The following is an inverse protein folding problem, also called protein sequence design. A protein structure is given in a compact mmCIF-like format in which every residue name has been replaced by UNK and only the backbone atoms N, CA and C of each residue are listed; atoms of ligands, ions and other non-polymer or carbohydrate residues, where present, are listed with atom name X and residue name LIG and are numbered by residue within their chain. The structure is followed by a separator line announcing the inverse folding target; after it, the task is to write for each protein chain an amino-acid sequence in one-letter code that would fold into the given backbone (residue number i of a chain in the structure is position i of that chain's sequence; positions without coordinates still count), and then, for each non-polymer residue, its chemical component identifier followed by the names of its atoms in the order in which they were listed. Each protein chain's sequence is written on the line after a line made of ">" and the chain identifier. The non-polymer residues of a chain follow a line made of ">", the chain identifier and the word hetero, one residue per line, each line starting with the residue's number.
data_IF_561548301408
#
_entry.id   IF_561548301408
#
_cell.length_a   1.000
_cell.length_b   1.000
_cell.length_c   1.000
_cell.angle_alpha   90.00
_cell.angle_beta   90.00
_cell.angle_gamma   90.00
#
_symmetry.space_group_name_H-M   'P 1'
#
loop_
_entity.id
_entity.type
_entity.pdbx_description
1 polymer ?
#
# COMPACT_ATOMS: atom_id res chain seq x y z
N UNK A 1 3.51 25.22 51.90
CA UNK A 1 3.01 26.28 51.74
C UNK A 1 3.83 27.07 51.07
N UNK A 2 4.19 27.31 49.53
CA UNK A 2 3.27 27.24 48.16
C UNK A 2 3.57 26.06 47.46
N UNK A 3 2.43 25.31 46.66
CA UNK A 3 2.90 24.73 45.28
C UNK A 3 2.26 25.34 44.42
N UNK A 4 2.62 24.87 42.98
CA UNK A 4 2.30 25.69 41.78
C UNK A 4 3.24 25.89 40.78
N UNK A 5 3.39 24.75 40.52
CA UNK A 5 3.25 24.45 38.28
C UNK A 5 4.43 25.42 37.66
N UNK A 6 4.88 24.45 37.36
CA UNK A 6 6.17 24.56 36.17
C UNK A 6 5.04 23.99 35.36
N UNK A 7 4.30 25.16 34.62
CA UNK A 7 3.56 25.59 33.38
C UNK A 7 4.19 25.22 32.22
N UNK A 8 5.08 24.18 31.10
CA UNK A 8 5.41 23.93 30.54
C UNK A 8 4.04 23.79 29.07
N UNK A 9 4.47 24.81 28.15
CA UNK A 9 3.67 25.14 27.27
C UNK A 9 3.57 23.96 26.20
N UNK A 10 2.22 22.65 26.74
CA UNK A 10 1.66 21.81 25.77
C UNK A 10 2.31 22.33 24.32
N UNK A 11 3.02 22.05 23.14
CA UNK A 11 3.25 22.20 21.82
C UNK A 11 1.74 21.78 20.92
N UNK A 12 1.05 22.12 20.36
CA UNK A 12 -0.01 21.54 19.85
C UNK A 12 -0.04 20.23 19.05
N UNK A 13 -0.81 19.16 19.02
CA UNK A 13 -0.21 18.23 18.44
C UNK A 13 -1.52 18.54 16.88
N UNK A 14 -2.01 19.31 17.19
CA UNK A 14 -3.25 19.89 15.94
C UNK A 14 -2.27 19.86 14.45
N UNK A 15 -1.09 20.85 14.81
CA UNK A 15 -0.69 21.02 13.27
C UNK A 15 0.20 19.95 12.70
N UNK A 16 -0.25 18.97 13.35
CA UNK A 16 1.40 17.76 12.67
C UNK A 16 -0.08 16.94 11.74
N UNK A 17 -1.24 16.51 11.83
CA UNK A 17 -2.30 15.87 11.62
C UNK A 17 -2.50 17.28 10.35
N UNK A 18 -2.59 18.17 10.33
CA UNK A 18 -2.85 19.66 9.09
C UNK A 18 -1.73 18.86 7.90
N UNK A 19 -0.76 18.96 8.20
CA UNK A 19 0.73 19.04 7.71
C UNK A 19 0.35 17.50 6.85
N UNK A 20 -0.05 16.64 7.42
CA UNK A 20 -0.16 15.38 7.16
C UNK A 20 -1.41 14.86 6.02
N UNK A 21 -2.86 15.68 6.08
CA UNK A 21 -3.36 15.85 5.37
C UNK A 21 -3.18 16.95 3.79
N UNK A 22 -2.16 17.64 4.25
CA UNK A 22 -1.65 18.58 3.68
C UNK A 22 -0.47 17.81 2.48
N UNK A 23 0.50 16.50 3.14
CA UNK A 23 0.85 15.53 2.32
C UNK A 23 0.53 14.87 1.59
N UNK A 24 -0.63 14.24 2.10
CA UNK A 24 -1.54 13.39 1.01
C UNK A 24 -2.24 13.94 0.24
N UNK A 25 -2.92 15.22 0.11
CA UNK A 25 -3.23 15.91 -1.21
C UNK A 25 -1.97 16.30 -1.70
N UNK A 26 -0.71 16.75 -1.81
CA UNK A 26 0.26 16.74 -2.71
C UNK A 26 0.82 15.47 -3.59
N UNK A 27 0.66 14.44 -2.46
CA UNK A 27 0.92 13.17 -3.07
C UNK A 27 0.18 12.91 -4.15
N UNK A 28 -1.26 12.88 -3.87
CA UNK A 28 -2.47 12.55 -4.46
C UNK A 28 -2.19 13.48 -5.60
N UNK A 29 -1.81 14.48 -5.92
CA UNK A 29 -1.62 15.63 -7.30
C UNK A 29 -0.32 15.22 -7.94
N UNK A 30 0.67 14.56 -7.08
CA UNK A 30 1.71 14.32 -8.08
C UNK A 30 1.66 12.72 -8.70
N UNK A 31 0.71 12.17 -8.02
CA UNK A 31 0.50 11.27 -8.51
C UNK A 31 -0.55 10.77 -9.41
N UNK A 32 -1.71 11.70 -9.99
CA UNK A 32 -2.42 12.18 -11.50
C UNK A 32 -1.37 12.81 -12.18
N UNK A 33 -0.78 13.76 -11.98
CA UNK A 33 0.12 14.09 -12.53
C UNK A 33 1.17 12.93 -13.12
N UNK A 34 2.00 12.23 -12.23
CA UNK A 34 2.58 10.78 -12.96
C UNK A 34 1.67 10.10 -13.74
N UNK A 35 0.58 10.10 -13.77
CA UNK A 35 -0.36 9.39 -14.47
C UNK A 35 -0.58 9.77 -15.75
N UNK A 36 -0.97 11.31 -15.78
CA UNK A 36 -1.19 11.73 -17.16
C UNK A 36 0.22 11.77 -17.91
N UNK A 37 1.12 11.74 -17.62
CA UNK A 37 2.70 11.76 -18.31
C UNK A 37 2.92 10.44 -18.92
N UNK A 38 2.57 9.55 -17.86
CA UNK A 38 2.51 8.27 -18.37
C UNK A 38 1.52 8.20 -19.92
N UNK A 39 0.17 8.70 -19.51
CA UNK A 39 -0.47 8.25 -20.45
C UNK A 39 -0.27 9.28 -21.79
N UNK A 40 0.37 10.23 -21.39
CA UNK A 40 0.93 11.16 -22.34
C UNK A 40 2.02 10.62 -23.28
N UNK A 41 2.72 9.95 -22.40
CA UNK A 41 4.07 8.94 -23.32
C UNK A 41 3.80 7.63 -24.22
N UNK A 42 2.45 7.45 -23.46
CA UNK A 42 2.00 5.79 -24.17
C UNK A 42 1.39 6.16 -25.65
N UNK A 43 0.48 7.39 -25.19
CA UNK A 43 0.33 8.08 -26.61
C UNK A 43 1.08 8.60 -27.98
N UNK A 44 2.00 9.07 -27.53
CA UNK A 44 3.22 9.32 -28.62
C UNK A 44 3.89 7.98 -28.75
N UNK A 45 4.17 6.75 -28.20
CA UNK A 45 4.80 5.61 -28.24
C UNK A 45 3.94 5.07 -29.44
N UNK A 46 2.36 4.96 -29.65
CA UNK A 46 1.25 4.85 -29.97
C UNK A 46 1.62 5.43 -31.89
N UNK A 47 1.83 6.66 -31.61
CA UNK A 47 1.76 7.14 -33.06
C UNK A 47 3.51 7.58 -33.87
N UNK A 48 4.59 6.61 -33.19
CA UNK A 48 5.90 6.87 -33.66
C UNK A 48 5.96 5.33 -35.16
N UNK A 49 6.37 6.05 -35.87
CA UNK A 49 7.03 4.66 -36.31
C UNK A 49 8.29 3.97 -35.77
N UNK A 50 7.97 2.57 -35.49
CA UNK A 50 9.25 1.54 -35.16
C UNK A 50 10.93 1.38 -35.54
N UNK A 51 11.22 2.75 -35.65
CA UNK A 51 12.76 2.90 -36.03
C UNK A 51 13.72 2.73 -34.77
N UNK A 52 15.15 1.95 -35.34
CA UNK A 52 16.13 1.66 -34.45
C UNK A 52 16.37 2.45 -33.37
N UNK A 53 16.33 4.17 -33.79
CA UNK A 53 16.60 5.03 -32.71
C UNK A 53 15.62 5.41 -31.60
N UNK A 54 14.42 4.61 -32.10
CA UNK A 54 13.07 5.20 -30.93
C UNK A 54 13.23 3.62 -29.91
N UNK A 55 13.73 2.59 -30.29
CA UNK A 55 14.33 1.38 -29.34
C UNK A 55 16.04 1.59 -28.72
N UNK A 56 16.36 2.54 -28.73
CA UNK A 56 17.78 3.01 -28.12
C UNK A 56 17.45 3.61 -26.59
N UNK A 57 16.04 5.07 -27.42
CA UNK A 57 15.99 5.71 -26.33
C UNK A 57 14.64 5.05 -25.70
N UNK A 58 13.95 3.58 -25.97
CA UNK A 58 13.29 2.72 -25.23
C UNK A 58 14.31 2.39 -24.11
N UNK A 59 15.40 1.55 -24.59
CA UNK A 59 16.22 1.14 -23.87
C UNK A 59 16.65 1.91 -22.69
N UNK A 60 17.26 3.12 -22.79
CA UNK A 60 17.78 4.00 -21.93
C UNK A 60 16.54 4.51 -21.09
N UNK A 61 15.69 4.49 -21.42
CA UNK A 61 14.16 4.71 -20.23
C UNK A 61 13.85 3.45 -19.92
N UNK A 62 13.83 2.55 -19.78
CA UNK A 62 13.90 1.05 -19.39
C UNK A 62 14.63 0.87 -18.23
N UNK A 63 16.28 1.60 -18.43
CA UNK A 63 17.64 1.29 -17.73
C UNK A 63 17.32 2.12 -16.30
N UNK A 64 16.84 3.52 -16.92
CA UNK A 64 16.87 4.15 -16.09
C UNK A 64 15.56 4.20 -14.94
N UNK A 65 14.78 3.53 -15.57
CA UNK A 65 13.10 2.73 -14.24
C UNK A 65 14.03 1.35 -13.57
N UNK A 66 14.34 0.77 -14.21
CA UNK A 66 14.77 -0.17 -13.43
C UNK A 66 15.87 0.22 -12.18
N UNK A 67 16.67 1.65 -12.56
CA UNK A 67 17.55 1.49 -11.30
C UNK A 67 16.76 2.83 -10.54
N UNK A 68 15.76 3.20 -10.98
CA UNK A 68 15.21 4.30 -9.89
C UNK A 68 14.33 2.94 -8.57
N UNK A 69 13.89 2.17 -9.62
CA UNK A 69 13.24 1.00 -8.57
C UNK A 69 13.98 -0.03 -7.37
N UNK A 70 15.47 -0.01 -7.75
CA UNK A 70 16.26 -0.68 -7.64
C UNK A 70 16.76 0.43 -6.08
N UNK A 71 16.88 1.70 -6.42
CA UNK A 71 17.05 2.60 -5.63
C UNK A 71 16.20 2.86 -4.31
N UNK A 72 14.90 3.20 -5.30
CA UNK A 72 13.55 2.69 -3.94
C UNK A 72 13.48 1.50 -3.21
N UNK A 73 13.62 0.62 -3.77
CA UNK A 73 13.92 -0.75 -2.93
C UNK A 73 14.40 -0.53 -1.64
N UNK A 74 16.15 -0.24 -1.86
CA UNK A 74 17.19 0.45 -0.71
C UNK A 74 16.88 1.09 -0.23
N UNK A 75 15.98 2.35 -0.93
CA UNK A 75 16.07 3.21 0.77
C UNK A 75 14.46 2.95 1.51
N UNK A 76 13.18 1.93 0.96
CA UNK A 76 12.79 1.05 1.84
C UNK A 76 13.12 -0.40 2.55
N UNK A 77 14.35 -1.15 2.59
CA UNK A 77 15.35 -1.22 3.12
C UNK A 77 15.51 -0.89 4.08
N UNK A 78 16.03 0.27 3.70
CA UNK A 78 17.29 1.22 4.86
C UNK A 78 16.44 2.01 5.27
N UNK A 79 15.06 1.93 5.24
CA UNK A 79 14.10 2.77 6.26
C UNK A 79 14.02 2.08 8.17
N UNK A 80 15.15 2.84 8.64
CA UNK A 80 14.96 2.16 10.03
C UNK A 80 13.09 2.29 10.62
N UNK A 81 12.46 1.20 10.86
CA UNK A 81 11.37 2.07 11.37
C UNK A 81 9.95 0.94 10.60
N UNK A 82 9.75 0.14 9.58
CA UNK A 82 8.60 -0.25 9.10
C UNK A 82 8.83 -2.02 8.73
N UNK A 83 10.06 -2.79 9.25
CA UNK A 83 9.98 -3.79 9.70
C UNK A 83 9.50 -4.39 10.95
N UNK A 84 9.58 -3.31 11.96
CA UNK A 84 9.41 -4.14 13.41
C UNK A 84 7.73 -4.29 13.21
N UNK A 85 6.78 -2.67 13.08
CA UNK A 85 5.94 -2.23 13.95
C UNK A 85 4.57 -3.34 13.52
N UNK A 86 4.87 -4.44 12.76
CA UNK A 86 2.90 -5.27 12.43
C UNK A 86 3.69 -6.66 12.32
N UNK A 87 4.77 -6.85 13.10
CA UNK A 87 5.11 -8.17 13.40
C UNK A 87 5.88 -8.77 14.33
N UNK A 88 6.08 -7.53 15.27
CA UNK A 88 6.82 -7.73 16.85
C UNK A 88 5.23 -7.29 17.65
N UNK A 89 4.21 -7.80 17.52
CA UNK A 89 2.95 -7.35 18.00
C UNK A 89 2.25 -8.76 18.19
N UNK A 90 2.53 -9.66 16.87
CA UNK A 90 2.19 -11.64 17.25
C UNK A 90 3.80 -12.07 17.49
N UNK A 91 3.61 -12.51 18.58
CA UNK A 91 4.95 -13.68 18.93
C UNK A 91 4.92 -14.62 17.45
N UNK A 92 5.69 -15.26 17.59
CA UNK A 92 6.63 -15.85 16.59
C UNK A 92 5.50 -17.48 16.55
N UNK A 93 5.16 -17.59 17.41
CA UNK A 93 4.31 -18.60 18.03
C UNK A 93 2.58 -18.42 17.84
N UNK A 94 2.17 -17.33 17.30
CA UNK A 94 0.83 -16.95 17.03
C UNK A 94 0.78 -16.74 15.36
N UNK A 95 2.18 -15.96 15.01
CA UNK A 95 1.95 -15.69 13.45
C UNK A 95 2.03 -17.44 13.11
N UNK A 96 2.88 -17.90 13.49
CA UNK A 96 2.34 -20.11 13.26
C UNK A 96 0.87 -20.27 13.15
N UNK A 97 0.53 -19.91 14.33
CA UNK A 97 -1.03 -20.69 14.01
C UNK A 97 -1.92 -19.75 13.20
N UNK A 98 -1.92 -18.25 12.79
CA UNK A 98 -2.37 -17.54 12.38
C UNK A 98 -2.10 -18.00 10.48
N UNK A 99 -0.78 -18.64 10.21
CA UNK A 99 -0.61 -18.93 8.84
C UNK A 99 -1.06 -20.56 8.53
N UNK A 100 -1.39 -21.41 9.71
CA UNK A 100 -1.94 -22.53 10.16
C UNK A 100 -3.86 -22.58 9.58
N UNK A 101 -4.45 -21.29 10.11
CA UNK A 101 -5.88 -21.03 10.26
C UNK A 101 -5.58 -20.78 9.00
N UNK A 102 -5.03 -19.93 8.16
CA UNK A 102 -5.19 -19.48 6.56
C UNK A 102 -5.00 -20.58 5.74
N UNK A 103 -4.15 -21.63 6.12
CA UNK A 103 -4.01 -22.83 5.38
C UNK A 103 -5.50 -23.63 5.33
N UNK A 104 -6.12 -23.82 6.74
CA UNK A 104 -7.27 -24.93 6.03
C UNK A 104 -8.61 -23.66 6.29
N UNK A 105 -8.14 -22.92 5.92
CA UNK A 105 -9.31 -21.94 5.47
C UNK A 105 -9.44 -21.73 3.89
N UNK A 106 -8.25 -22.09 3.38
CA UNK A 106 -7.95 -22.07 1.78
C UNK A 106 -8.75 -23.52 1.41
N UNK A 107 -8.10 -24.45 1.92
CA UNK A 107 -8.01 -25.90 1.85
C UNK A 107 -10.08 -26.00 1.90
N UNK A 108 -10.44 -25.33 2.70
CA UNK A 108 -11.97 -25.41 2.83
C UNK A 108 -13.10 -24.72 1.48
N UNK A 109 -12.14 -23.73 1.15
CA UNK A 109 -12.96 -23.04 -0.26
C UNK A 109 -12.05 -23.58 -1.03
N UNK A 110 -10.73 -24.05 -1.40
CA UNK A 110 -11.02 -25.10 -2.74
C UNK A 110 -11.69 -26.13 -2.75
N UNK A 111 -11.89 -26.75 -1.40
CA UNK A 111 -13.26 -28.20 -1.34
C UNK A 111 -14.49 -27.80 -2.08
N UNK A 112 -14.53 -26.30 -1.53
CA UNK A 112 -16.14 -25.91 -2.08
C UNK A 112 -16.11 -25.75 -3.65
N UNK A 113 -15.16 -25.36 -4.05
CA UNK A 113 -14.84 -24.67 -5.63
C UNK A 113 -14.87 -26.11 -6.40
N UNK A 114 -13.91 -27.16 -5.53
CA UNK A 114 -13.47 -28.47 -6.62
C UNK A 114 -15.38 -29.12 -6.24
N UNK A 115 -16.27 -29.34 -5.57
CA UNK A 115 -17.42 -29.84 -4.97
C UNK A 115 -18.44 -28.81 -6.21
N UNK A 116 -18.39 -28.17 -6.95
CA UNK A 116 -19.19 -26.85 -7.99
C UNK A 116 -19.54 -26.26 -6.92
N UNK A 117 -19.86 -25.32 -5.63
CA UNK A 117 -20.07 -24.90 -5.13
C UNK A 117 -19.11 -23.32 -5.43
N UNK A 118 -20.52 -22.51 -5.55
CA UNK A 118 -20.03 -20.90 -5.63
C UNK A 118 -20.01 -20.46 -3.81
N UNK A 119 -19.10 -20.06 -3.70
CA UNK A 119 -18.43 -19.35 -2.29
C UNK A 119 -19.31 -18.40 -2.04
N UNK A 120 -20.53 -18.96 -1.40
CA UNK A 120 -21.26 -17.87 -1.07
C UNK A 120 -20.65 -16.79 0.00
N UNK A 121 -20.54 -15.64 -0.27
CA UNK A 121 -20.00 -14.30 0.74
C UNK A 121 -20.77 -14.40 2.09
N UNK A 122 -20.28 -13.64 3.02
CA UNK A 122 -20.77 -13.64 4.11
C UNK A 122 -22.77 -13.21 4.29
N UNK A 123 -23.32 -14.06 4.39
CA UNK A 123 -24.82 -13.49 4.49
C UNK A 123 -25.06 -12.88 6.11
N UNK A 124 -25.05 -10.89 5.50
CA UNK A 124 -25.38 -10.53 6.72
C UNK A 124 -27.34 -11.36 7.16
N UNK A 125 -27.24 -11.80 8.23
CA UNK A 125 -28.16 -12.30 8.51
C UNK A 125 -29.00 -10.82 8.67
N UNK A 126 -29.79 -10.16 8.00
CA UNK A 126 -30.91 -9.13 8.21
C UNK A 126 -32.19 -10.21 8.88
N UNK A 127 -32.13 -9.60 10.86
CA UNK A 127 -32.76 -10.15 11.42
C UNK A 127 -33.95 -9.38 11.04
N UNK A 128 -34.99 -9.43 10.44
CA UNK A 128 -36.38 -9.11 10.15
C UNK A 128 -37.57 -10.07 11.18
N UNK A 129 -37.52 -10.48 12.54
CA UNK A 129 -38.67 -10.53 13.30
C UNK A 129 -38.86 -9.47 14.50
N UNK A 130 -40.29 -8.90 13.71
CA UNK A 130 -40.81 -8.37 14.62
C UNK A 130 -42.07 -8.23 13.67
N UNK A 131 -43.18 -8.39 14.32
CA UNK A 131 -44.56 -7.89 14.15
C UNK A 131 -45.92 -8.39 13.51
#
# INVERSE_FOLDING_TARGET
>A
MSDEDDDAPAVPVAKARRLSVGRKAVVTRLWRAAQRQLDAHEARLDDMPKSAAASETEAKALAVLARTVRELVALDAASPGREDKSSDELSPAAGLRHVAELRKELARRLDVIAAGGSPAGPETLDGNRNA
#
